data_IF_273931916600
#
_entry.id   IF_273931916600
#
_cell.length_a   1.000
_cell.length_b   1.000
_cell.length_c   1.000
_cell.angle_alpha   90.00
_cell.angle_beta   90.00
_cell.angle_gamma   90.00
#
_symmetry.space_group_name_H-M   'P 1'
#
loop_
_entity.id
_entity.type
_entity.pdbx_description
1 polymer ?
#
# COMPACT_ATOMS: atom_id res chain seq x y z
N UNK A 1 -28.65 -6.13 23.60
CA UNK A 1 -29.84 -6.50 22.06
C UNK A 1 -29.04 -6.51 20.57
N UNK A 2 -27.94 -7.47 21.12
CA UNK A 2 -27.03 -7.89 19.12
C UNK A 2 -27.78 -9.01 18.88
N UNK A 3 -28.91 -9.30 18.14
CA UNK A 3 -29.19 -10.39 17.61
C UNK A 3 -28.73 -10.67 15.65
N UNK A 4 -28.39 -11.95 15.87
CA UNK A 4 -28.84 -12.70 14.38
C UNK A 4 -28.30 -12.23 13.03
N UNK A 5 -27.22 -12.48 12.73
CA UNK A 5 -26.61 -12.87 11.22
C UNK A 5 -25.66 -14.05 11.30
N UNK A 6 -26.42 -15.32 11.61
CA UNK A 6 -25.58 -16.50 11.25
C UNK A 6 -26.14 -17.47 10.73
N UNK A 7 -27.88 -17.17 9.86
CA UNK A 7 -28.08 -17.82 9.18
C UNK A 7 -27.98 -17.84 7.96
N UNK A 8 -27.03 -18.56 7.39
CA UNK A 8 -26.90 -19.23 5.81
C UNK A 8 -25.77 -19.70 5.69
N UNK A 9 -25.58 -21.48 6.21
CA UNK A 9 -24.32 -21.97 6.33
C UNK A 9 -24.07 -22.48 4.59
N UNK A 10 -23.23 -21.42 4.40
CA UNK A 10 -22.25 -21.67 3.07
C UNK A 10 -20.87 -21.62 3.33
N UNK A 11 -19.80 -22.51 3.64
CA UNK A 11 -18.44 -21.83 3.50
C UNK A 11 -18.21 -20.80 2.15
N UNK A 12 -17.91 -19.42 2.71
CA UNK A 12 -17.56 -18.39 1.38
C UNK A 12 -16.07 -19.37 1.21
N UNK A 13 -16.39 -19.19 -0.15
CA UNK A 13 -14.51 -19.20 -0.72
C UNK A 13 -13.69 -17.77 -0.41
N UNK A 14 -12.69 -18.28 -0.18
CA UNK A 14 -11.07 -17.36 0.04
C UNK A 14 -11.97 -16.03 -0.95
N UNK A 15 -12.06 -16.20 -2.06
CA UNK A 15 -12.65 -14.93 -2.87
C UNK A 15 -13.80 -14.77 -2.45
N UNK A 16 -14.97 -14.87 -2.20
CA UNK A 16 -16.27 -14.67 -1.45
C UNK A 16 -15.92 -13.48 -0.54
N UNK A 17 -14.88 -14.22 0.71
CA UNK A 17 -14.85 -13.13 1.74
C UNK A 17 -13.83 -11.47 1.24
N UNK A 18 -13.26 -11.95 0.35
CA UNK A 18 -12.12 -10.92 -0.22
C UNK A 18 -13.43 -9.63 -1.15
N UNK A 19 -14.22 -10.07 -2.07
CA UNK A 19 -15.18 -8.82 -2.20
C UNK A 19 -16.19 -8.20 -1.23
N UNK A 20 -16.21 -9.06 -0.32
CA UNK A 20 -17.11 -8.50 0.68
C UNK A 20 -16.85 -7.55 1.64
N UNK A 21 -15.51 -7.98 1.99
CA UNK A 21 -14.45 -6.97 3.08
C UNK A 21 -14.14 -5.89 2.46
N UNK A 22 -14.71 -5.48 0.60
CA UNK A 22 -14.03 -4.40 0.02
C UNK A 22 -15.33 -3.33 0.24
N UNK A 23 -16.85 -3.79 0.30
CA UNK A 23 -17.35 -2.97 0.83
C UNK A 23 -17.82 -2.72 2.17
N UNK A 24 -16.66 -2.65 2.85
CA UNK A 24 -17.02 -2.13 4.09
C UNK A 24 -15.62 -1.37 4.62
N UNK A 25 -14.70 -1.32 3.31
CA UNK A 25 -13.23 -0.94 3.92
C UNK A 25 -13.47 0.90 4.14
N UNK A 26 -12.98 1.54 5.21
CA UNK A 26 -13.32 2.82 5.82
C UNK A 26 -11.71 3.88 5.45
N UNK A 27 -12.25 4.98 5.57
CA UNK A 27 -10.58 5.57 5.40
C UNK A 27 -9.26 5.08 6.42
N UNK A 28 -8.59 4.55 5.82
CA UNK A 28 -7.26 4.39 6.28
C UNK A 28 -7.55 3.04 6.78
N UNK A 29 -7.96 2.26 6.39
CA UNK A 29 -8.20 0.86 6.27
C UNK A 29 -7.09 -0.03 5.56
N UNK A 30 -6.68 0.51 4.24
CA UNK A 30 -6.25 -0.14 3.13
C UNK A 30 -4.92 0.91 2.30
N UNK A 31 -4.06 0.74 2.90
CA UNK A 31 -3.21 1.15 1.97
C UNK A 31 -2.01 0.47 1.04
N UNK A 32 -1.60 1.26 -0.20
CA UNK A 32 -0.71 0.91 -1.23
C UNK A 32 0.29 1.20 -0.75
N UNK A 33 1.42 0.43 -0.65
CA UNK A 33 2.92 0.99 -0.93
C UNK A 33 3.48 0.46 -2.35
N UNK A 34 4.65 1.35 -2.58
CA UNK A 34 5.20 1.43 -3.98
C UNK A 34 6.79 2.24 -3.49
N UNK A 35 7.69 1.75 -4.07
CA UNK A 35 8.61 2.63 -4.27
C UNK A 35 9.05 3.46 -5.57
N UNK A 36 9.16 4.89 -6.12
CA UNK A 36 9.57 5.43 -7.19
C UNK A 36 10.76 5.53 -7.20
N UNK A 37 11.49 4.91 -8.04
CA UNK A 37 12.89 5.50 -8.58
C UNK A 37 13.92 4.30 -9.32
N UNK A 38 14.90 4.21 -9.97
CA UNK A 38 15.83 5.63 -9.77
C UNK A 38 15.93 6.95 -9.77
N UNK A 39 16.09 7.44 -9.17
CA UNK A 39 16.42 8.95 -9.55
C UNK A 39 17.90 9.11 -9.45
N UNK A 40 18.29 10.52 -10.07
CA UNK A 40 19.81 11.15 -9.90
C UNK A 40 19.64 11.29 -8.57
N UNK A 41 20.94 11.14 -8.17
CA UNK A 41 21.43 11.14 -6.38
C UNK A 41 20.93 12.32 -6.06
N UNK A 42 20.01 12.93 -4.99
CA UNK A 42 20.30 13.97 -4.26
C UNK A 42 20.78 14.02 -3.00
N UNK A 43 21.75 14.52 -2.51
CA UNK A 43 22.08 14.43 -1.43
C UNK A 43 22.18 12.93 -0.38
N UNK A 44 22.16 11.90 -1.18
CA UNK A 44 22.30 10.26 -1.37
C UNK A 44 20.91 9.92 -1.29
N UNK A 45 20.23 10.39 -1.56
CA UNK A 45 18.68 10.02 -2.04
C UNK A 45 18.63 9.45 -3.12
N UNK A 46 17.82 8.33 -3.47
CA UNK A 46 17.66 8.45 -4.50
C UNK A 46 16.73 7.36 -5.39
N UNK A 47 15.52 7.04 -3.82
CA UNK A 47 14.12 6.53 -3.91
C UNK A 47 13.37 7.28 -3.59
N UNK A 48 11.95 7.49 -3.68
CA UNK A 48 10.57 7.65 -2.86
C UNK A 48 9.77 6.59 -2.43
N UNK A 49 9.81 6.27 -1.41
CA UNK A 49 8.87 5.43 -0.71
C UNK A 49 7.47 6.21 -0.54
N UNK A 50 6.42 5.62 -1.32
CA UNK A 50 5.19 6.05 -1.30
C UNK A 50 3.62 5.54 -0.60
N UNK A 51 3.22 5.81 -0.08
CA UNK A 51 2.03 5.24 0.39
C UNK A 51 1.01 5.93 0.25
N UNK A 52 -0.53 5.40 -0.43
CA UNK A 52 -1.29 5.71 -0.63
C UNK A 52 -2.40 5.12 0.23
N UNK A 53 -3.37 5.63 0.83
CA UNK A 53 -4.65 5.31 1.10
C UNK A 53 -5.48 4.81 0.46
N UNK A 54 -6.32 4.08 -0.05
CA UNK A 54 -7.16 3.40 -0.96
C UNK A 54 -8.36 4.32 -0.87
N UNK A 55 -9.22 4.61 0.47
CA UNK A 55 -10.59 5.38 0.09
C UNK A 55 -10.41 6.61 0.23
N UNK A 56 -9.42 7.32 0.90
CA UNK A 56 -9.31 8.78 0.77
C UNK A 56 -8.17 9.52 -0.36
N UNK A 57 -7.52 8.81 -0.61
CA UNK A 57 -6.46 9.16 -1.67
C UNK A 57 -5.35 9.92 -0.78
N UNK A 58 -5.33 9.73 0.30
CA UNK A 58 -4.49 10.41 1.57
C UNK A 58 -2.67 9.35 0.72
N UNK A 59 -1.80 10.75 0.48
CA UNK A 59 -0.65 10.38 0.37
C UNK A 59 0.75 10.90 1.46
N UNK A 60 1.27 9.58 1.96
CA UNK A 60 2.43 9.98 2.83
C UNK A 60 3.59 9.33 1.84
N UNK A 61 4.60 10.34 1.89
CA UNK A 61 6.28 10.27 1.17
C UNK A 61 7.19 10.45 1.78
N UNK A 62 8.23 9.57 1.71
CA UNK A 62 9.34 9.37 2.04
C UNK A 62 10.48 9.47 1.28
N UNK A 63 11.71 10.57 1.30
CA UNK A 63 12.76 10.57 0.52
C UNK A 63 13.36 9.53 0.90
N UNK A 64 14.48 8.62 0.32
CA UNK A 64 15.21 6.91 1.04
C UNK A 64 16.58 7.01 0.49
N UNK A 65 17.51 6.59 0.54
CA UNK A 65 18.87 6.60 0.06
C UNK A 65 18.69 5.49 -0.68
N UNK A 66 17.74 4.16 0.08
CA UNK A 66 18.09 2.96 0.01
C UNK A 66 16.54 2.04 -0.05
N UNK A 67 15.95 1.17 -0.60
CA UNK A 67 15.12 0.77 -1.08
C UNK A 67 14.82 -0.45 0.21
N UNK A 68 15.65 -0.63 1.26
CA UNK A 68 15.28 -1.55 2.19
C UNK A 68 14.59 -1.91 2.83
N UNK A 69 14.32 -2.93 3.53
CA UNK A 69 13.06 -3.49 3.91
C UNK A 69 12.88 -2.48 4.87
N UNK A 70 14.14 -2.04 5.92
CA UNK A 70 14.07 -1.65 7.12
C UNK A 70 13.40 -0.24 7.29
N UNK A 71 13.74 -0.22 5.79
CA UNK A 71 13.44 1.48 5.85
C UNK A 71 11.62 1.63 5.33
N UNK A 72 11.42 0.35 4.93
CA UNK A 72 9.90 0.47 4.40
C UNK A 72 9.16 -0.04 6.04
N UNK A 73 9.25 -0.73 7.08
CA UNK A 73 9.26 -1.31 8.70
C UNK A 73 9.00 0.48 9.33
N UNK A 74 10.40 0.80 9.13
CA UNK A 74 10.26 2.21 9.94
C UNK A 74 9.16 3.23 9.66
N UNK A 75 9.17 3.17 8.05
CA UNK A 75 8.25 4.29 7.78
C UNK A 75 6.48 3.97 8.06
N UNK A 76 6.63 2.70 7.96
CA UNK A 76 4.70 2.00 8.23
C UNK A 76 4.53 2.38 9.79
N UNK A 77 5.81 1.95 10.58
CA UNK A 77 5.37 2.44 12.26
C UNK A 77 5.51 4.24 12.20
N UNK A 78 5.99 4.93 11.83
CA UNK A 78 6.34 6.25 12.27
C UNK A 78 4.98 7.06 11.44
N UNK A 79 4.61 6.88 9.73
CA UNK A 79 3.87 7.81 9.52
C UNK A 79 2.94 7.04 8.69
N UNK A 80 2.24 5.82 8.70
CA UNK A 80 1.44 4.87 9.07
C UNK A 80 0.31 4.79 10.72
N UNK A 81 0.84 3.72 11.15
CA UNK A 81 0.79 3.06 11.90
C UNK A 81 0.40 3.79 13.36
N UNK A 82 1.59 5.42 13.65
CA UNK A 82 1.75 6.16 14.81
C UNK A 82 0.26 7.06 14.42
N UNK A 83 0.29 7.70 12.99
CA UNK A 83 -0.92 9.14 13.08
C UNK A 83 -1.59 8.29 12.63
N UNK A 84 -2.52 7.43 11.77
CA UNK A 84 -3.85 6.50 10.84
C UNK A 84 -4.33 5.54 11.99
N UNK A 85 -3.51 4.96 12.71
CA UNK A 85 -3.68 3.80 13.06
C UNK A 85 -3.56 2.43 12.73
N UNK A 86 -3.78 1.03 12.94
CA UNK A 86 -3.36 0.00 12.34
C UNK A 86 -4.42 0.09 10.76
N UNK A 87 -3.87 -0.24 10.14
CA UNK A 87 -4.56 -0.65 8.93
C UNK A 87 -4.93 -2.08 8.54
N UNK A 88 -6.03 -2.30 7.91
CA UNK A 88 -6.67 -3.53 8.25
C UNK A 88 -5.97 -4.56 6.85
N UNK A 89 -5.08 -3.86 5.57
CA UNK A 89 -4.72 -4.09 5.10
C UNK A 89 -3.68 -3.53 4.50
N UNK A 90 -2.84 -4.10 4.15
CA UNK A 90 -1.27 -3.45 3.19
C UNK A 90 -1.01 -4.30 2.15
N UNK A 91 -0.88 -3.41 0.55
CA UNK A 91 -0.85 -3.93 -0.89
C UNK A 91 0.45 -3.30 -1.31
N UNK A 92 1.51 -4.31 -2.02
CA UNK A 92 2.72 -4.10 -2.40
C UNK A 92 2.74 -4.62 -3.94
N UNK A 93 3.79 -4.89 -4.48
CA UNK A 93 4.08 -5.63 -5.40
C UNK A 93 5.23 -6.02 -4.93
N UNK A 94 5.90 -7.52 -5.72
CA UNK A 94 6.10 -8.69 -5.53
C UNK A 94 7.90 -8.31 -5.14
N UNK A 95 8.43 -6.87 -5.07
CA UNK A 95 9.73 -6.42 -4.77
C UNK A 95 9.70 -7.21 -3.00
N UNK A 96 11.44 -7.23 -3.45
CA UNK A 96 11.99 -8.48 -2.29
C UNK A 96 11.78 -7.71 -0.92
N UNK A 97 11.42 -6.15 -1.13
CA UNK A 97 12.10 -5.48 0.23
C UNK A 97 10.35 -5.05 0.77
N UNK A 98 9.63 -4.98 -0.18
CA UNK A 98 8.09 -5.68 0.77
C UNK A 98 7.77 -7.40 0.92
N UNK A 99 8.50 -7.96 0.58
CA UNK A 99 7.90 -9.43 0.50
C UNK A 99 9.84 -10.34 1.24
N UNK A 100 9.96 -9.91 2.95
CA UNK A 100 10.84 -10.44 3.16
C UNK A 100 10.40 -10.66 5.14
N UNK A 101 10.95 -11.12 5.71
CA UNK A 101 10.65 -11.88 7.02
C UNK A 101 10.18 -10.51 8.19
N UNK A 102 11.38 -9.88 8.02
CA UNK A 102 10.69 -8.29 9.00
C UNK A 102 9.33 -7.59 8.63
N UNK A 103 8.90 -7.69 7.28
CA UNK A 103 7.79 -6.97 7.10
C UNK A 103 6.53 -8.13 7.16
N UNK A 104 6.32 -9.69 6.96
CA UNK A 104 5.84 -10.32 7.27
C UNK A 104 5.80 -10.33 8.96
N UNK A 105 6.65 -10.62 9.77
CA UNK A 105 6.95 -10.32 11.41
C UNK A 105 6.05 -9.10 11.71
N UNK A 106 5.95 -8.17 11.33
CA UNK A 106 5.42 -6.83 11.65
C UNK A 106 4.45 -6.89 10.98
N UNK A 107 3.53 -6.55 10.21
CA UNK A 107 2.19 -7.31 9.24
C UNK A 107 1.30 -8.32 10.22
N UNK A 108 1.96 -9.23 10.64
CA UNK A 108 2.05 -10.39 11.36
C UNK A 108 1.20 -10.12 13.05
N UNK A 109 2.07 -9.66 13.73
CA UNK A 109 2.00 -8.52 14.88
C UNK A 109 1.07 -7.74 15.05
N UNK A 110 1.14 -6.77 14.17
CA UNK A 110 -0.03 -5.67 13.93
C UNK A 110 -1.46 -6.45 13.64
N UNK A 111 -1.44 -7.58 12.61
CA UNK A 111 -3.03 -7.99 12.44
C UNK A 111 -3.08 -7.69 11.20
N UNK A 112 -2.24 -7.04 10.18
CA UNK A 112 -2.44 -6.55 9.10
C UNK A 112 -2.39 -7.51 8.57
N UNK A 113 -3.14 -7.58 6.71
CA UNK A 113 -3.10 -8.42 5.90
C UNK A 113 -2.30 -7.83 4.82
N UNK A 114 -1.19 -8.73 4.85
CA UNK A 114 -0.17 -8.14 3.79
C UNK A 114 -0.73 -8.65 2.14
N UNK A 115 -1.25 -8.12 1.44
CA UNK A 115 -1.35 -8.51 0.17
C UNK A 115 -0.28 -8.32 -0.89
N UNK A 116 0.43 -9.21 -1.46
CA UNK A 116 1.25 -8.87 -2.76
C UNK A 116 0.29 -9.05 -3.86
N UNK A 117 0.91 -8.60 -4.83
CA UNK A 117 0.05 -8.11 -6.28
C UNK A 117 0.74 -8.11 -7.63
N UNK A 118 0.56 -8.50 -8.62
CA UNK A 118 1.64 -8.21 -9.74
C UNK A 118 0.91 -7.22 -10.78
N UNK A 119 -0.24 -7.03 -10.38
CA UNK A 119 -0.81 -6.15 -10.81
C UNK A 119 -2.62 -6.03 -10.03
N UNK A 120 -2.68 -4.53 -9.33
CA UNK A 120 -4.20 -4.58 -8.53
C UNK A 120 -4.92 -5.32 -9.19
N UNK A 121 -5.69 -6.38 -9.22
CA UNK A 121 -6.94 -6.69 -9.94
C UNK A 121 -8.08 -5.64 -9.76
N UNK A 122 -8.34 -5.13 -10.95
CA UNK A 122 -9.17 -4.04 -10.72
C UNK A 122 -10.58 -4.02 -10.62
N UNK A 123 -11.09 -5.01 -10.59
CA UNK A 123 -12.21 -5.41 -11.00
C UNK A 123 -13.58 -4.60 -10.05
N UNK A 124 -13.29 -3.61 -9.02
CA UNK A 124 -13.90 -2.54 -7.74
C UNK A 124 -13.46 -1.56 -7.80
N UNK A 125 -11.88 -0.92 -8.26
CA UNK A 125 -11.54 -0.10 -8.04
C UNK A 125 -10.61 0.81 -9.48
N UNK A 126 -11.03 1.01 -10.28
CA UNK A 126 -10.34 1.46 -11.49
C UNK A 126 -9.87 2.90 -11.11
N UNK A 127 -10.83 3.85 -10.59
CA UNK A 127 -9.99 5.09 -10.02
C UNK A 127 -9.29 5.06 -8.98
N UNK A 128 -8.44 4.30 -8.38
CA UNK A 128 -7.51 4.95 -7.31
C UNK A 128 -6.06 3.85 -7.64
N UNK A 129 -6.43 3.16 -9.10
CA UNK A 129 -5.46 2.77 -9.84
C UNK A 129 -5.05 3.74 -10.83
N UNK A 130 -5.72 4.45 -11.08
CA UNK A 130 -5.78 5.39 -12.46
C UNK A 130 -4.75 6.54 -11.12
N UNK A 131 -5.55 7.03 -10.35
CA UNK A 131 -4.56 8.05 -9.45
C UNK A 131 -3.08 7.50 -8.81
N UNK A 132 -2.95 6.04 -8.60
CA UNK A 132 -1.49 5.91 -7.98
C UNK A 132 -0.91 5.77 -9.28
N UNK A 133 -1.08 5.77 -10.38
CA UNK A 133 -0.42 5.90 -11.60
C UNK A 133 -0.17 7.18 -12.13
N UNK A 134 -0.98 8.05 -12.06
CA UNK A 134 -0.55 9.37 -12.74
C UNK A 134 0.11 10.50 -11.16
N UNK A 135 -0.08 9.87 -10.16
CA UNK A 135 1.20 10.13 -8.97
C UNK A 135 2.68 9.44 -9.52
N UNK A 136 2.51 8.55 -9.88
CA UNK A 136 4.09 7.76 -10.12
C UNK A 136 4.45 8.27 -11.61
N UNK A 137 3.48 8.85 -12.46
CA UNK A 137 3.66 9.44 -13.65
C UNK A 137 4.31 11.07 -13.09
N UNK A 138 3.48 11.86 -12.16
CA UNK A 138 3.80 13.36 -12.29
C UNK A 138 5.61 13.06 -11.26
N UNK A 139 5.71 12.15 -10.80
CA UNK A 139 6.88 12.14 -9.52
C UNK A 139 7.99 12.00 -10.95
N UNK A 140 7.62 11.08 -11.46
CA UNK A 140 8.58 10.25 -12.83
C UNK A 140 9.07 11.76 -13.52
N UNK A 141 8.25 12.35 -13.70
CA UNK A 141 8.35 13.75 -14.99
C UNK A 141 9.10 14.50 -14.55
N UNK A 142 8.64 15.07 -12.84
CA UNK A 142 9.43 15.88 -12.15
C UNK A 142 10.55 15.76 -11.78
N UNK A 143 11.08 14.20 -11.44
CA UNK A 143 12.42 13.73 -11.28
C UNK A 143 13.58 13.74 -12.76
N UNK A 144 12.98 13.43 -13.93
CA UNK A 144 13.61 13.81 -14.87
C UNK A 144 13.49 14.44 -16.15
N UNK A 145 14.40 15.76 -15.60
CA UNK A 145 14.20 16.88 -16.47
C UNK A 145 14.33 16.78 -17.88
N UNK A 146 15.07 15.43 -18.58
CA UNK A 146 15.71 15.31 -19.68
C UNK A 146 14.37 14.90 -20.89
N UNK A 147 13.43 14.60 -20.31
CA UNK A 147 12.21 14.08 -21.56
C UNK A 147 11.21 15.32 -21.69
N UNK A 148 12.32 15.87 -23.17
CA UNK A 148 11.50 16.63 -23.88
C UNK A 148 10.42 15.78 -24.77
N UNK A 149 9.46 16.35 -25.34
CA UNK A 149 8.14 15.51 -26.28
C UNK A 149 9.01 15.25 -27.25
#
# INVERSE_FOLDING_TARGET
MFGELTSWGRSLSPMDTCTFYWLWTTFFDVWGIDFVGSFPISNGYSYILLAVDYMSRWVEEMATKTNDAKVVVNFLKSNIFCKFGMPKALISDHESHFCNRAMSSLLEKYGVVHRVTTAYHPQTNGQAEVFNREIKKILQKLTNPGWKD
#
